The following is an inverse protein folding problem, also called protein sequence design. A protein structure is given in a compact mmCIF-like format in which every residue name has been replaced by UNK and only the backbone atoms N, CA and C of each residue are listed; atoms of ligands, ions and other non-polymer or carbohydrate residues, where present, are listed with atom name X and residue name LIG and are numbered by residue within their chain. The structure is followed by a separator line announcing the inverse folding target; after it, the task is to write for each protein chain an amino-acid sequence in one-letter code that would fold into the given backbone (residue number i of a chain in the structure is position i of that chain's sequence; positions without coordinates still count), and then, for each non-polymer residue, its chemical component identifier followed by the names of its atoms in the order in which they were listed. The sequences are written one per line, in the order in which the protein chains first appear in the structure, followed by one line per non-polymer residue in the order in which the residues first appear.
data_IF_309417600052
#
_entry.id   IF_309417600052
#
_cell.length_a   1.000
_cell.length_b   1.000
_cell.length_c   1.000
_cell.angle_alpha   90.00
_cell.angle_beta   90.00
_cell.angle_gamma   90.00
#
_symmetry.space_group_name_H-M   'P 1'
#
loop_
_entity.id
_entity.type
_entity.pdbx_description
1 polymer ?
#
# COMPACT_ATOMS: atom_id res chain seq x y z
N UNK A 1 3.83 12.01 -44.41
CA UNK A 1 4.38 12.30 -43.62
C UNK A 1 4.83 10.70 -42.97
N UNK A 2 5.89 10.26 -42.61
CA UNK A 2 6.24 9.15 -42.01
C UNK A 2 5.95 9.40 -40.67
N UNK A 3 4.96 8.23 -39.84
CA UNK A 3 4.91 8.06 -38.97
C UNK A 3 6.26 7.42 -37.59
N UNK A 4 6.22 9.04 -36.54
CA UNK A 4 7.52 8.22 -36.17
C UNK A 4 7.24 6.64 -35.26
N UNK A 5 8.67 5.92 -35.36
CA UNK A 5 8.62 4.89 -34.99
C UNK A 5 8.43 4.63 -33.15
N UNK A 6 7.79 3.41 -32.68
CA UNK A 6 7.33 3.66 -31.48
C UNK A 6 7.90 3.83 -30.29
N UNK A 7 7.41 5.11 -29.92
CA UNK A 7 8.20 5.96 -28.86
C UNK A 7 8.10 4.92 -27.66
N UNK A 8 9.87 4.42 -27.24
CA UNK A 8 10.19 4.10 -26.17
C UNK A 8 9.96 4.85 -25.11
N UNK A 9 8.78 4.30 -24.25
CA UNK A 9 8.30 4.87 -23.05
C UNK A 9 9.65 3.92 -22.18
N UNK A 10 10.43 3.67 -21.51
CA UNK A 10 10.88 2.99 -20.51
C UNK A 10 10.11 2.44 -19.38
N UNK A 11 10.03 1.47 -19.46
CA UNK A 11 9.14 1.18 -18.12
C UNK A 11 9.93 1.47 -16.98
N UNK A 12 8.68 2.50 -16.37
CA UNK A 12 9.05 3.15 -14.95
C UNK A 12 9.88 1.87 -13.96
N UNK A 13 11.03 2.43 -13.05
CA UNK A 13 11.30 0.35 -12.24
C UNK A 13 10.19 0.65 -11.39
N UNK A 14 10.00 -0.62 -11.84
CA UNK A 14 8.76 -1.23 -10.38
C UNK A 14 9.22 -1.17 -9.17
N UNK A 15 8.63 -0.62 -7.92
CA UNK A 15 9.14 -0.17 -7.06
C UNK A 15 8.87 -2.37 -6.52
N UNK A 16 10.12 -2.42 -5.72
CA UNK A 16 10.07 -4.13 -6.50
C UNK A 16 9.45 -4.49 -5.59
N UNK A 17 9.04 -5.96 -5.60
CA UNK A 17 8.31 -6.93 -4.85
C UNK A 17 8.16 -6.81 -3.44
N UNK A 18 8.93 -6.18 -2.35
CA UNK A 18 9.01 -5.36 -1.64
C UNK A 18 7.77 -4.26 -1.35
N UNK A 19 8.14 -3.82 -1.82
CA UNK A 19 6.70 -2.25 -1.90
C UNK A 19 5.19 -3.01 -2.23
N UNK A 20 5.10 -3.92 -3.23
CA UNK A 20 4.32 -4.50 -3.48
C UNK A 20 3.53 -5.46 -2.23
N UNK A 21 4.42 -6.25 -1.73
CA UNK A 21 3.57 -7.00 -0.78
C UNK A 21 3.02 -5.91 0.61
N UNK A 22 4.43 -4.88 1.28
CA UNK A 22 4.26 -4.09 2.12
C UNK A 22 2.56 -3.40 1.88
N UNK A 23 2.88 -3.00 0.88
CA UNK A 23 1.42 -2.37 0.70
C UNK A 23 0.24 -3.08 0.50
N UNK A 24 0.10 -4.29 0.38
CA UNK A 24 -0.93 -5.89 0.83
C UNK A 24 -1.18 -5.91 2.45
N UNK A 25 0.25 -5.53 2.46
CA UNK A 25 0.15 -5.84 4.26
C UNK A 25 -1.17 -4.41 4.53
N UNK A 26 -0.53 -3.34 4.55
CA UNK A 26 -1.28 -2.34 5.15
C UNK A 26 -2.92 -2.06 4.69
N UNK A 27 -3.22 -2.97 3.62
CA UNK A 27 -4.09 -3.10 2.60
C UNK A 27 -5.28 -3.83 4.33
N UNK A 28 -4.60 -5.04 4.13
CA UNK A 28 -4.81 -6.60 5.59
C UNK A 28 -5.42 -5.69 6.61
N UNK A 29 -4.03 -4.86 7.26
CA UNK A 29 -4.31 -4.29 8.63
C UNK A 29 -5.79 -3.47 8.90
N UNK A 30 -5.92 -2.19 7.69
CA UNK A 30 -6.88 -1.85 7.45
C UNK A 30 -8.31 -2.10 7.13
N UNK A 31 -8.56 -3.55 6.33
CA UNK A 31 -9.57 -4.06 6.96
C UNK A 31 -9.65 -4.98 8.33
N UNK A 32 -8.65 -4.96 9.06
CA UNK A 32 -8.52 -5.70 10.12
C UNK A 32 -9.05 -4.54 11.23
N UNK A 33 -8.53 -3.38 10.84
CA UNK A 33 -9.23 -1.73 11.88
C UNK A 33 -10.46 -1.89 11.64
N UNK A 34 -10.96 -1.82 10.04
CA UNK A 34 -12.86 -1.89 10.02
C UNK A 34 -13.52 -2.79 10.54
N UNK A 35 -13.13 -4.25 10.52
CA UNK A 35 -13.46 -5.14 10.79
C UNK A 35 -13.67 -4.88 12.68
N UNK A 36 -12.80 -4.67 13.41
CA UNK A 36 -12.67 -4.11 14.86
C UNK A 36 -13.61 -3.03 14.63
N UNK A 37 -14.12 -2.22 14.66
CA UNK A 37 -14.81 -0.83 14.27
C UNK A 37 -16.29 -1.15 13.97
N UNK A 38 -16.49 -2.29 13.31
CA UNK A 38 -18.12 -3.18 12.95
C UNK A 38 -18.33 -3.69 14.68
N UNK A 39 -17.71 -4.58 15.15
CA UNK A 39 -17.41 -5.30 16.52
C UNK A 39 -17.14 -4.12 17.71
N UNK A 40 -17.00 -2.68 17.11
CA UNK A 40 -17.36 -1.37 18.84
C UNK A 40 -16.26 -1.46 19.10
N UNK A 41 -15.00 -2.03 18.71
CA UNK A 41 -13.37 -1.70 19.35
C UNK A 41 -12.78 -1.20 18.61
N UNK A 42 -12.80 0.45 19.33
CA UNK A 42 -12.08 1.47 18.84
C UNK A 42 -10.89 1.02 19.45
N UNK A 43 -10.30 0.59 19.99
CA UNK A 43 -9.19 0.82 20.96
C UNK A 43 -8.11 -0.33 19.66
N UNK A 44 -8.51 -1.69 19.39
CA UNK A 44 -8.17 -1.97 18.24
C UNK A 44 -8.46 -1.65 16.93
N UNK A 45 -9.06 -0.73 16.22
CA UNK A 45 -9.71 0.27 15.58
C UNK A 45 -8.23 0.57 15.15
N UNK A 46 -8.23 1.76 16.46
CA UNK A 46 -7.16 2.58 15.89
C UNK A 46 -5.66 2.40 16.13
N UNK A 47 -5.68 1.48 16.93
CA UNK A 47 -4.11 0.56 17.21
C UNK A 47 -3.93 -0.35 15.80
N UNK A 48 -4.58 -0.64 14.67
CA UNK A 48 -4.27 -1.00 13.61
C UNK A 48 -4.08 -0.16 12.29
N UNK A 49 -4.97 0.94 12.50
CA UNK A 49 -4.85 2.30 11.37
C UNK A 49 -3.56 2.48 11.78
N UNK A 50 -2.81 2.48 13.24
CA UNK A 50 -1.67 3.48 13.39
C UNK A 50 -0.85 2.34 12.81
N UNK A 51 -0.64 1.34 12.99
CA UNK A 51 0.02 0.02 12.55
C UNK A 51 0.29 0.29 11.25
N UNK A 52 -0.61 0.33 10.24
CA UNK A 52 -0.88 0.76 8.82
C UNK A 52 -0.08 1.95 8.73
N UNK A 53 0.51 2.92 8.82
CA UNK A 53 0.71 4.19 8.85
C UNK A 53 2.17 3.81 9.35
N UNK A 54 2.45 3.30 10.17
CA UNK A 54 3.98 3.02 10.26
C UNK A 54 4.70 2.55 9.59
N UNK A 55 3.64 1.02 9.35
CA UNK A 55 3.99 0.28 7.99
C UNK A 55 4.59 0.99 6.62
N UNK A 56 3.68 2.15 6.66
CA UNK A 56 3.81 2.78 5.47
C UNK A 56 4.95 3.82 5.31
N UNK A 57 5.47 4.50 6.31
CA UNK A 57 6.50 5.26 6.92
C UNK A 57 8.00 4.26 6.05
N UNK A 58 7.69 3.02 7.25
CA UNK A 58 9.07 1.84 7.11
C UNK A 58 9.18 1.29 5.42
N UNK A 59 8.03 1.39 4.91
CA UNK A 59 8.45 0.84 3.42
C UNK A 59 9.06 2.22 2.74
N UNK A 60 8.82 3.47 3.07
CA UNK A 60 9.64 4.38 2.37
C UNK A 60 11.07 4.62 2.63
N UNK A 61 11.28 4.10 3.78
CA UNK A 61 13.03 4.17 4.67
C UNK A 61 13.66 3.12 3.85
#
# INVERSE_FOLDING_TARGET
MPIPEKVFIPAGKDPGQFHFYVSLVKSAIRIGAGIALIMGSLVWAGALLIGAEILGIVEEL
#
